data_IF_054925997052
#
_entry.id   IF_054925997052
#
_cell.length_a   1.000
_cell.length_b   1.000
_cell.length_c   1.000
_cell.angle_alpha   90.00
_cell.angle_beta   90.00
_cell.angle_gamma   90.00
#
_symmetry.space_group_name_H-M   'P 1'
#
loop_
_entity.id
_entity.type
_entity.pdbx_description
1 polymer ?
#
# COMPACT_ATOMS: atom_id res chain seq x y z
N UNK A 1 16.73 14.86 -26.60
CA UNK A 1 15.30 14.63 -25.57
C UNK A 1 14.13 13.15 -25.76
N UNK A 2 13.67 13.01 -27.04
CA UNK A 2 12.58 12.13 -27.18
C UNK A 2 13.33 10.87 -26.75
N UNK A 3 14.82 10.91 -27.45
CA UNK A 3 15.58 9.20 -27.25
C UNK A 3 15.57 9.47 -25.60
N UNK A 4 16.06 10.07 -24.95
CA UNK A 4 16.04 9.53 -23.95
C UNK A 4 15.29 9.55 -22.89
N UNK A 5 14.06 9.94 -22.94
CA UNK A 5 12.94 9.69 -22.46
C UNK A 5 12.29 8.30 -22.67
N UNK A 6 12.39 7.75 -23.98
CA UNK A 6 12.04 6.06 -24.24
C UNK A 6 12.94 5.44 -24.13
N UNK A 7 14.13 6.06 -23.91
CA UNK A 7 15.29 4.67 -23.20
C UNK A 7 14.98 4.14 -21.95
N UNK A 8 14.85 5.87 -20.84
CA UNK A 8 14.83 5.79 -19.93
C UNK A 8 13.46 4.56 -19.68
N UNK A 9 12.25 4.91 -20.00
CA UNK A 9 10.98 4.32 -19.61
C UNK A 9 11.28 3.04 -20.14
N UNK A 10 12.13 2.36 -20.98
CA UNK A 10 12.39 1.03 -21.13
C UNK A 10 13.24 0.27 -20.49
N UNK A 11 14.28 1.27 -19.94
CA UNK A 11 15.20 0.86 -18.67
C UNK A 11 14.27 0.37 -17.81
N UNK A 12 13.58 1.73 -17.16
CA UNK A 12 12.60 1.65 -15.81
C UNK A 12 11.74 -0.05 -16.02
N UNK A 13 11.46 0.09 -16.88
CA UNK A 13 10.80 -1.54 -17.15
C UNK A 13 11.37 -2.69 -16.92
N UNK A 14 12.14 -2.34 -17.52
CA UNK A 14 13.54 -3.21 -17.20
C UNK A 14 13.89 -4.05 -15.47
N UNK A 15 14.62 -2.88 -15.05
CA UNK A 15 14.61 -2.79 -13.63
C UNK A 15 13.70 -3.19 -12.89
N UNK A 16 12.21 -2.52 -12.99
CA UNK A 16 11.07 -3.16 -12.42
C UNK A 16 10.93 -4.95 -12.48
N UNK A 17 11.32 -5.65 -13.55
CA UNK A 17 11.79 -6.73 -13.57
C UNK A 17 12.43 -7.21 -12.50
N UNK A 18 13.90 -6.46 -12.81
CA UNK A 18 14.57 -7.39 -11.58
C UNK A 18 14.56 -6.84 -9.88
N UNK A 19 14.00 -5.69 -9.99
CA UNK A 19 13.85 -5.50 -8.21
C UNK A 19 12.77 -6.17 -8.35
N UNK A 20 11.61 -6.70 -8.93
CA UNK A 20 10.27 -7.62 -8.53
C UNK A 20 11.02 -9.08 -8.11
N UNK A 21 12.03 -9.33 -8.76
CA UNK A 21 12.98 -10.44 -8.43
C UNK A 21 13.51 -10.86 -6.72
N UNK A 22 14.58 -9.67 -6.63
CA UNK A 22 15.13 -8.96 -5.56
C UNK A 22 14.25 -8.74 -4.12
N UNK A 23 13.33 -7.86 -5.00
CA UNK A 23 12.85 -7.37 -3.45
C UNK A 23 11.93 -8.38 -2.76
N UNK A 24 11.00 -9.41 -4.01
CA UNK A 24 10.01 -10.36 -3.40
C UNK A 24 10.82 -11.18 -2.66
N UNK A 25 12.07 -11.91 -3.14
CA UNK A 25 12.71 -12.51 -2.68
C UNK A 25 13.39 -11.65 -1.40
N UNK A 26 13.80 -10.75 -1.05
CA UNK A 26 13.81 -10.61 0.69
C UNK A 26 12.67 -9.94 1.32
N UNK A 27 11.56 -9.82 0.82
CA UNK A 27 10.33 -9.68 1.69
C UNK A 27 9.57 -10.97 1.52
N UNK A 28 10.01 -12.37 0.95
CA UNK A 28 9.28 -14.01 1.25
C UNK A 28 9.67 -14.52 2.62
N UNK A 29 10.60 -14.05 3.43
CA UNK A 29 11.30 -14.04 4.45
C UNK A 29 9.85 -13.88 5.58
N UNK A 30 9.36 -12.58 5.07
CA UNK A 30 8.14 -12.61 6.54
C UNK A 30 7.51 -13.40 6.63
N UNK A 31 6.86 -13.99 5.04
CA UNK A 31 5.85 -14.73 4.86
C UNK A 31 5.87 -16.29 5.35
N UNK A 32 7.19 -16.68 4.73
CA UNK A 32 7.42 -18.39 4.72
C UNK A 32 7.75 -18.80 6.06
N UNK A 33 8.76 -17.88 6.68
CA UNK A 33 9.71 -18.29 7.89
C UNK A 33 8.60 -18.98 8.86
N UNK A 34 7.38 -18.65 9.20
CA UNK A 34 6.47 -18.77 10.07
C UNK A 34 5.82 -20.37 10.06
N UNK A 35 6.03 -20.78 8.54
CA UNK A 35 5.72 -21.91 7.70
C UNK A 35 6.40 -23.12 7.75
N UNK A 36 7.24 -22.47 7.36
CA UNK A 36 8.64 -23.43 7.22
C UNK A 36 9.09 -23.56 9.05
N UNK A 37 9.55 -22.75 9.75
CA UNK A 37 10.09 -23.16 10.85
C UNK A 37 9.27 -23.91 11.58
N UNK A 38 7.99 -24.14 11.77
CA UNK A 38 6.78 -24.64 12.13
C UNK A 38 7.13 -26.04 11.95
N UNK A 39 7.61 -26.28 10.71
CA UNK A 39 7.83 -27.66 10.03
C UNK A 39 6.34 -28.00 9.38
N UNK A 40 5.21 -27.18 9.32
CA UNK A 40 3.83 -28.15 9.14
C UNK A 40 3.55 -28.69 7.78
N UNK A 41 4.44 -28.58 6.82
CA UNK A 41 4.67 -28.82 5.63
C UNK A 41 5.66 -28.80 4.81
N UNK A 42 6.05 -29.68 3.27
CA UNK A 42 7.27 -29.51 2.77
C UNK A 42 7.57 -28.20 2.10
N UNK A 43 8.46 -27.65 2.03
CA UNK A 43 8.81 -26.47 1.22
C UNK A 43 8.22 -26.26 0.11
N UNK A 44 8.34 -27.01 -0.69
CA UNK A 44 7.07 -26.76 -2.16
C UNK A 44 5.69 -26.79 -1.46
N UNK A 45 5.33 -27.31 -0.67
CA UNK A 45 3.99 -26.86 -0.44
C UNK A 45 3.42 -25.54 0.26
N UNK A 46 4.75 -24.94 0.85
CA UNK A 46 4.48 -23.59 1.65
C UNK A 46 4.77 -22.54 0.61
N UNK A 47 5.76 -22.82 -0.22
CA UNK A 47 6.05 -22.18 -1.76
C UNK A 47 4.16 -22.03 -2.51
N UNK A 48 3.87 -22.99 -2.76
CA UNK A 48 2.45 -23.17 -3.64
C UNK A 48 1.54 -22.52 -2.89
N UNK A 49 1.11 -22.36 -1.30
CA UNK A 49 0.38 -21.09 -1.14
C UNK A 49 0.74 -20.37 -0.90
N UNK A 50 2.02 -19.80 -0.44
CA UNK A 50 2.29 -18.12 -0.70
C UNK A 50 2.28 -17.37 -2.23
N UNK A 51 2.80 -18.38 -3.27
CA UNK A 51 3.01 -17.89 -4.92
C UNK A 51 0.96 -17.86 -5.14
N UNK A 52 0.30 -18.81 -4.34
CA UNK A 52 -0.95 -18.77 -5.32
C UNK A 52 -1.66 -16.92 -4.08
N UNK A 53 -0.79 -16.89 -2.73
CA UNK A 53 -1.10 -15.43 -2.21
C UNK A 53 -0.77 -14.47 -3.03
N UNK A 54 0.50 -14.09 -3.55
CA UNK A 54 0.88 -13.34 -4.24
C UNK A 54 0.33 -13.12 -5.57
N UNK A 55 0.02 -13.97 -6.18
CA UNK A 55 -0.83 -13.76 -7.40
C UNK A 55 -2.44 -13.46 -7.22
N UNK A 56 -3.56 -13.71 -6.10
CA UNK A 56 -4.10 -13.15 -5.87
C UNK A 56 -4.51 -12.22 -5.26
N UNK A 57 -3.44 -11.63 -4.49
CA UNK A 57 -2.81 -10.20 -4.04
C UNK A 57 -2.49 -9.32 -5.17
N UNK A 58 -1.61 -9.94 -6.30
CA UNK A 58 -1.49 -8.75 -6.94
C UNK A 58 -2.66 -8.41 -8.22
N UNK A 59 -3.74 -9.35 -8.34
CA UNK A 59 -4.84 -9.36 -9.43
C UNK A 59 -5.50 -8.56 -8.90
N UNK A 60 -6.14 -8.47 -7.08
CA UNK A 60 -6.61 -7.04 -6.38
C UNK A 60 -5.84 -5.42 -6.03
N UNK A 61 -4.64 -5.89 -6.63
CA UNK A 61 -3.77 -4.34 -5.69
C UNK A 61 -4.60 -3.45 -6.67
N UNK A 62 -5.17 -3.17 -7.36
CA UNK A 62 -5.55 -2.28 -8.26
C UNK A 62 -5.36 -0.45 -7.38
N UNK A 63 -5.90 -0.58 -6.16
CA UNK A 63 -6.35 0.59 -5.43
C UNK A 63 -4.99 1.38 -4.80
N UNK A 64 -3.79 -0.07 -4.73
CA UNK A 64 -2.16 1.06 -3.99
C UNK A 64 -1.98 1.36 -4.99
N UNK A 65 -1.55 1.48 -6.37
CA UNK A 65 -1.20 1.97 -7.51
C UNK A 65 -1.04 3.48 -7.49
N UNK A 66 -2.35 4.19 -6.64
CA UNK A 66 -2.60 5.74 -6.54
C UNK A 66 -1.92 5.99 -5.06
N UNK A 67 -1.49 5.36 -4.38
CA UNK A 67 -0.18 6.09 -3.12
C UNK A 67 0.93 6.05 -4.13
N UNK A 68 1.73 5.28 -4.68
CA UNK A 68 2.69 5.77 -5.40
C UNK A 68 2.98 7.03 -6.18
N UNK A 69 1.53 7.74 -6.59
CA UNK A 69 1.29 8.93 -7.44
C UNK A 69 1.03 9.95 -6.55
N UNK A 70 1.07 10.25 -5.17
CA UNK A 70 1.29 10.77 -3.89
C UNK A 70 2.98 10.98 -3.69
N UNK A 71 3.76 11.57 -4.22
CA UNK A 71 5.23 11.99 -4.20
C UNK A 71 5.77 11.64 -2.72
N UNK A 72 6.47 11.64 -2.47
CA UNK A 72 7.69 12.31 -1.36
C UNK A 72 8.41 13.79 -1.99
N UNK A 73 8.48 13.94 -3.08
CA UNK A 73 8.53 15.25 -3.53
C UNK A 73 7.62 16.04 -4.71
N UNK A 74 7.58 16.86 -4.79
CA UNK A 74 6.23 18.01 -5.14
C UNK A 74 7.03 18.01 -6.78
N UNK A 75 6.23 17.05 -7.68
CA UNK A 75 6.82 17.11 -9.47
C UNK A 75 6.88 18.32 -10.10
N UNK A 76 5.72 19.43 -9.18
CA UNK A 76 5.97 20.98 -9.97
C UNK A 76 7.40 21.53 -10.32
N UNK A 77 7.91 21.19 -9.57
CA UNK A 77 8.95 21.89 -9.42
C UNK A 77 10.21 21.48 -10.13
N UNK A 78 10.38 20.07 -11.00
CA UNK A 78 11.16 19.25 -11.49
C UNK A 78 10.59 18.92 -13.11
N UNK A 79 11.55 19.24 -13.92
CA UNK A 79 11.33 18.91 -15.37
C UNK A 79 11.43 17.42 -15.22
N UNK A 80 10.57 16.87 -16.32
CA UNK A 80 10.22 15.32 -16.91
C UNK A 80 11.70 14.41 -16.87
N UNK A 81 12.91 15.37 -17.24
CA UNK A 81 14.57 14.73 -16.80
C UNK A 81 14.53 14.33 -16.08
N UNK A 82 14.35 15.47 -14.89
CA UNK A 82 14.52 15.44 -13.52
C UNK A 82 14.04 13.99 -12.91
N UNK A 83 12.88 14.16 -13.05
CA UNK A 83 11.73 13.06 -12.62
C UNK A 83 12.46 11.50 -13.07
N UNK A 84 12.83 11.39 -14.19
CA UNK A 84 13.04 10.15 -14.74
C UNK A 84 14.56 9.85 -14.43
N UNK A 85 15.42 10.70 -14.05
CA UNK A 85 16.67 10.72 -13.56
C UNK A 85 16.58 10.41 -11.89
N UNK A 86 15.73 10.71 -10.93
CA UNK A 86 15.37 10.21 -9.98
C UNK A 86 15.02 8.99 -10.20
N UNK A 87 13.77 8.46 -10.52
CA UNK A 87 13.56 7.06 -11.05
C UNK A 87 14.14 6.16 -11.25
N UNK A 88 15.33 6.30 -12.06
CA UNK A 88 16.16 5.61 -12.63
C UNK A 88 17.55 5.38 -11.45
N UNK A 89 18.11 6.57 -10.51
CA UNK A 89 18.32 6.62 -10.00
C UNK A 89 18.13 5.39 -8.63
N UNK A 90 16.83 5.75 -7.96
CA UNK A 90 16.26 5.16 -7.03
C UNK A 90 16.23 3.40 -7.68
N UNK A 91 15.16 3.24 -8.75
CA UNK A 91 15.50 1.98 -9.03
C UNK A 91 16.79 0.80 -9.13
N UNK A 92 17.95 1.46 -9.56
CA UNK A 92 19.10 0.77 -9.27
C UNK A 92 19.72 1.03 -8.48
N UNK A 93 19.48 1.93 -7.23
CA UNK A 93 20.30 1.88 -5.87
C UNK A 93 19.20 1.02 -4.67
N UNK A 94 17.78 0.66 -5.38
CA UNK A 94 17.12 -0.14 -4.44
C UNK A 94 17.72 -1.99 -5.14
N UNK A 95 17.74 -1.85 -5.97
CA UNK A 95 18.18 -3.33 -6.52
C UNK A 95 19.83 -3.67 -6.37
N UNK A 96 20.52 -2.68 -6.23
CA UNK A 96 21.67 -3.11 -5.59
C UNK A 96 22.19 -3.51 -4.02
N UNK A 97 21.36 -2.45 -3.10
CA UNK A 97 20.85 -2.68 -1.73
C UNK A 97 20.05 -3.43 -1.50
N UNK A 98 19.18 -4.26 -2.06
CA UNK A 98 18.24 -5.45 -1.57
C UNK A 98 19.56 -6.80 -2.17
N UNK A 99 19.87 -6.59 -3.19
CA UNK A 99 21.02 -7.38 -3.86
C UNK A 99 21.94 -7.52 -3.10
N UNK A 100 22.83 -6.45 -2.17
CA UNK A 100 23.71 -6.34 -1.14
C UNK A 100 23.41 -6.96 0.15
N UNK A 101 22.17 -6.69 0.91
CA UNK A 101 21.80 -7.15 1.73
C UNK A 101 21.11 -8.78 1.96
N UNK A 102 20.46 -9.10 0.90
CA UNK A 102 20.09 -10.41 0.40
C UNK A 102 21.11 -11.68 0.11
N UNK A 103 22.42 -11.11 -0.05
CA UNK A 103 23.43 -11.54 -0.49
C UNK A 103 24.36 -12.25 0.66
N UNK A 104 23.77 -11.10 1.32
CA UNK A 104 24.76 -10.67 3.22
C UNK A 104 23.50 -11.92 3.81
N UNK A 105 22.41 -12.39 3.90
CA UNK A 105 21.55 -12.93 4.24
C UNK A 105 20.98 -11.82 5.46
N UNK A 106 20.72 -10.77 5.29
CA UNK A 106 20.31 -9.69 6.15
C UNK A 106 19.14 -8.96 5.58
N UNK A 107 17.71 -9.09 6.96
CA UNK A 107 16.41 -8.62 6.27
C UNK A 107 16.59 -7.19 6.19
N UNK A 108 16.24 -6.66 4.69
CA UNK A 108 15.92 -5.00 4.99
C UNK A 108 14.03 -4.94 4.80
N UNK A 109 14.54 -3.68 4.99
CA UNK A 109 12.83 -3.33 5.34
C UNK A 109 12.86 -2.24 3.74
N UNK A 110 12.46 -2.85 2.42
CA UNK A 110 11.90 -2.45 0.84
C UNK A 110 11.34 -1.08 0.83
N UNK A 111 10.24 -0.81 1.89
CA UNK A 111 9.34 0.39 1.99
C UNK A 111 10.58 1.83 3.25
N UNK A 112 11.26 1.34 4.09
CA UNK A 112 12.55 2.04 4.15
C UNK A 112 13.15 2.75 3.15
N UNK A 113 13.47 1.41 1.89
CA UNK A 113 14.46 1.75 1.30
C UNK A 113 14.53 3.27 -0.14
N UNK A 114 12.89 2.71 -0.16
CA UNK A 114 12.46 3.55 -0.83
C UNK A 114 12.17 5.14 -1.23
N UNK A 115 11.73 5.43 0.36
CA UNK A 115 11.24 6.30 1.13
C UNK A 115 12.76 7.31 1.10
N UNK A 116 13.84 6.36 1.71
CA UNK A 116 14.85 7.62 1.57
C UNK A 116 15.72 7.46 0.34
N UNK A 117 15.48 6.61 -0.55
CA UNK A 117 16.21 6.93 -1.66
C UNK A 117 14.92 7.78 -2.41
N UNK A 118 14.16 7.71 -2.48
CA UNK A 118 13.54 8.81 -3.54
C UNK A 118 13.87 10.67 -2.48
N UNK A 119 13.80 10.36 -1.19
CA UNK A 119 13.84 11.73 -0.47
C UNK A 119 15.45 11.91 -1.16
N UNK A 120 16.54 11.46 -1.07
CA UNK A 120 17.95 11.50 -1.34
C UNK A 120 18.13 11.76 -2.86
N UNK A 121 17.64 11.26 -3.17
CA UNK A 121 17.77 11.41 -4.94
C UNK A 121 16.85 12.82 -5.41
N UNK A 122 15.89 13.21 -4.63
CA UNK A 122 14.98 14.16 -4.96
C UNK A 122 15.83 15.88 -4.07
N UNK A 123 16.47 15.60 -2.91
CA UNK A 123 17.25 16.41 -2.74
C UNK A 123 19.11 16.75 -3.71
N UNK A 124 19.51 15.81 -4.04
CA UNK A 124 20.64 16.16 -4.66
C UNK A 124 20.10 16.45 -6.44
N UNK A 125 18.99 16.03 -6.68
CA UNK A 125 18.58 17.05 -8.22
C UNK A 125 17.90 18.21 -8.21
N UNK A 126 17.54 18.45 -7.03
CA UNK A 126 17.06 19.77 -6.23
C UNK A 126 18.16 20.87 -5.91
N UNK A 127 19.22 20.33 -5.77
CA UNK A 127 20.77 20.80 -5.29
C UNK A 127 21.16 21.21 -6.48
N UNK A 128 21.16 20.16 -7.52
CA UNK A 128 21.65 20.40 -9.04
C UNK A 128 21.17 21.26 -9.84
N UNK A 129 19.23 21.58 -9.63
CA UNK A 129 19.03 22.96 -10.16
C UNK A 129 19.23 23.79 -9.47
N UNK A 130 19.49 24.08 -8.24
CA UNK A 130 20.06 25.26 -7.61
C UNK A 130 21.68 25.65 -8.49
N UNK A 131 21.93 24.84 -8.39
CA UNK A 131 23.69 25.04 -9.10
C UNK A 131 23.54 25.50 -10.44
N UNK A 132 22.54 25.14 -11.05
CA UNK A 132 22.73 25.05 -12.29
C UNK A 132 21.78 26.74 -13.02
N UNK A 133 21.09 27.31 -12.11
CA UNK A 133 20.07 28.72 -11.61
C UNK A 133 18.89 28.07 -12.53
N UNK A 134 18.31 26.93 -12.63
CA UNK A 134 16.79 26.17 -13.12
C UNK A 134 16.41 26.69 -11.49
N UNK A 135 16.82 26.33 -10.27
CA UNK A 135 15.70 26.68 -9.16
C UNK A 135 16.59 27.86 -8.40
N UNK A 136 15.33 28.81 -7.73
CA UNK A 136 16.26 29.99 -7.07
C UNK A 136 17.47 29.45 -5.56
N UNK A 137 17.92 30.16 -5.80
CA UNK A 137 18.77 29.83 -4.58
C UNK A 137 18.61 29.96 -3.12
N UNK A 138 17.43 30.74 -2.92
CA UNK A 138 16.43 31.10 -1.94
C UNK A 138 15.85 29.65 -1.43
N UNK A 139 15.73 28.47 -2.13
CA UNK A 139 15.19 27.21 -1.81
C UNK A 139 16.62 26.91 -0.93
N UNK A 140 17.42 27.11 -1.70
CA UNK A 140 18.71 26.30 -0.28
C UNK A 140 19.05 26.17 1.27
N UNK A 141 18.89 27.03 1.01
CA UNK A 141 19.00 28.22 2.51
C UNK A 141 17.70 28.55 3.61
N UNK A 142 16.40 28.11 3.29
CA UNK A 142 15.09 28.59 3.54
C UNK A 142 14.74 27.29 4.22
N UNK A 143 14.87 26.69 5.20
CA UNK A 143 14.43 25.23 5.50
C UNK A 143 13.11 25.31 6.12
N UNK A 144 12.74 26.75 6.73
CA UNK A 144 11.75 26.69 7.26
C UNK A 144 10.31 27.45 6.86
N UNK A 145 10.97 27.64 5.49
CA UNK A 145 9.52 27.88 4.57
C UNK A 145 8.89 27.07 3.30
N UNK A 146 8.00 26.15 3.54
CA UNK A 146 7.33 25.17 2.20
C UNK A 146 7.34 26.02 1.57
N UNK A 147 7.07 27.10 1.22
CA UNK A 147 7.07 28.07 0.23
C UNK A 147 8.10 28.51 -0.99
N UNK A 148 8.96 28.80 -0.15
CA UNK A 148 10.42 29.38 -0.29
C UNK A 148 11.81 28.05 -0.21
N UNK A 149 11.64 27.00 0.19
CA UNK A 149 12.84 26.33 0.82
C UNK A 149 13.09 24.53 0.22
N UNK A 150 14.02 24.16 0.07
CA UNK A 150 14.12 22.55 -0.43
C UNK A 150 12.48 21.66 0.55
N UNK A 151 12.28 22.32 1.57
CA UNK A 151 11.19 21.59 2.24
C UNK A 151 10.16 21.92 1.69
N UNK A 152 10.25 23.04 0.51
CA UNK A 152 8.86 23.13 -0.24
C UNK A 152 9.16 22.21 -1.73
N UNK A 153 10.19 21.47 -1.89
CA UNK A 153 10.09 20.72 -3.13
C UNK A 153 10.22 19.20 -2.67
N UNK A 154 10.18 18.83 -1.33
CA UNK A 154 9.55 18.05 -0.80
C UNK A 154 8.05 17.86 -0.07
N UNK A 155 7.72 16.63 -0.16
CA UNK A 155 6.30 16.99 0.63
C UNK A 155 6.63 16.57 1.99
N UNK A 156 7.50 17.19 2.73
CA UNK A 156 7.41 17.48 3.94
C UNK A 156 6.63 16.63 5.08
N UNK A 157 5.67 17.08 4.62
CA UNK A 157 4.37 16.91 6.01
C UNK A 157 3.72 15.54 5.34
N UNK A 158 4.01 14.82 4.14
CA UNK A 158 3.33 13.81 4.15
C UNK A 158 5.10 12.52 4.33
N UNK A 159 6.36 13.42 3.96
CA UNK A 159 7.42 12.59 4.14
C UNK A 159 7.78 11.87 5.69
N UNK A 160 7.27 13.19 6.58
CA UNK A 160 7.34 13.05 8.01
C UNK A 160 6.51 12.21 8.89
N UNK A 161 5.53 12.27 8.37
CA UNK A 161 3.97 11.15 8.75
C UNK A 161 4.49 9.77 8.16
N UNK A 162 5.34 9.15 6.99
CA UNK A 162 5.64 8.59 6.74
C UNK A 162 6.85 8.17 7.35
N UNK A 163 7.92 8.54 7.74
CA UNK A 163 8.83 8.04 8.48
C UNK A 163 8.38 7.79 9.61
N UNK A 164 7.50 8.64 10.93
CA UNK A 164 7.00 8.55 11.82
C UNK A 164 6.02 7.49 11.68
N UNK A 165 5.65 7.01 10.92
CA UNK A 165 4.39 5.77 10.74
C UNK A 165 5.61 3.94 10.53
N UNK A 166 6.69 4.44 10.32
CA UNK A 166 8.16 3.45 9.82
C UNK A 166 7.97 3.25 11.52
N UNK A 167 8.89 4.46 12.38
CA UNK A 167 9.11 3.51 13.95
C UNK A 167 8.31 3.03 14.64
N UNK A 168 6.86 3.88 14.46
CA UNK A 168 6.17 3.67 15.24
C UNK A 168 5.51 2.31 15.13
N UNK A 169 5.50 1.77 13.95
CA UNK A 169 4.96 0.19 13.44
C UNK A 169 5.70 -1.03 13.94
N UNK A 170 7.52 -0.21 14.50
CA UNK A 170 8.08 -1.38 14.71
C UNK A 170 7.94 -1.25 16.17
N UNK A 171 7.43 -0.43 17.03
CA UNK A 171 7.27 -0.34 18.38
C UNK A 171 6.24 -1.18 18.86
N UNK A 172 5.19 -1.09 18.06
CA UNK A 172 3.68 -1.35 17.92
C UNK A 172 3.63 -2.93 17.73
N UNK A 173 4.43 -3.44 16.65
CA UNK A 173 4.45 -4.60 16.29
C UNK A 173 5.58 -5.84 16.85
N UNK A 174 6.65 -4.90 18.06
CA UNK A 174 7.05 -5.75 19.06
C UNK A 174 6.25 -5.81 20.18
N UNK A 175 5.46 -4.54 20.92
CA UNK A 175 4.69 -4.68 21.68
C UNK A 175 3.56 -5.60 22.10
N UNK A 176 2.86 -6.01 20.67
CA UNK A 176 1.79 -6.81 20.49
C UNK A 176 1.97 -7.97 20.28
N UNK A 177 3.65 -8.33 19.66
CA UNK A 177 4.13 -9.14 19.71
C UNK A 177 4.62 -10.35 20.81
N UNK A 178 4.85 -8.81 21.50
CA UNK A 178 5.30 -9.93 23.32
C UNK A 178 3.80 -10.21 24.20
N UNK A 179 2.99 -9.51 23.78
CA UNK A 179 1.43 -9.92 24.93
C UNK A 179 0.86 -10.96 24.06
N UNK A 180 0.78 -11.23 22.82
CA UNK A 180 0.93 -12.70 22.33
C UNK A 180 1.42 -13.40 22.73
N UNK A 181 2.80 -13.35 22.59
CA UNK A 181 3.54 -14.74 23.02
C UNK A 181 3.55 -14.94 24.54
N UNK A 182 3.28 -13.92 25.19
CA UNK A 182 3.49 -14.51 26.65
C UNK A 182 2.04 -14.91 26.76
N UNK A 183 0.74 -14.81 26.18
CA UNK A 183 -0.56 -15.06 26.37
C UNK A 183 -0.19 -16.81 25.84
N UNK A 184 0.20 -17.07 24.32
CA UNK A 184 0.48 -18.24 23.98
C UNK A 184 1.26 -18.98 25.36
N UNK A 185 2.01 -18.59 25.87
CA UNK A 185 2.83 -19.70 26.83
C UNK A 185 2.12 -19.31 28.26
N UNK A 186 1.40 -18.49 28.68
CA UNK A 186 0.35 -19.19 29.50
C UNK A 186 -0.62 -19.85 29.11
N UNK A 187 -1.04 -20.30 27.99
CA UNK A 187 -2.21 -21.23 27.63
C UNK A 187 -1.41 -22.39 27.28
N UNK A 188 -0.84 -22.56 26.73
CA UNK A 188 0.18 -23.49 26.38
C UNK A 188 1.48 -24.59 26.67
N UNK A 189 2.06 -23.60 28.20
CA UNK A 189 2.54 -23.80 29.04
C UNK A 189 3.97 -24.91 28.61
N UNK A 190 4.55 -25.81 29.11
CA UNK A 190 5.51 -26.47 28.64
C UNK A 190 5.05 -28.00 28.43
N UNK A 191 3.53 -28.33 28.39
CA UNK A 191 2.82 -29.42 27.95
C UNK A 191 1.88 -29.28 26.45
N UNK A 192 2.75 -28.52 26.11
CA UNK A 192 2.09 -28.37 24.77
C UNK A 192 0.91 -29.67 23.85
N UNK A 193 1.61 -30.96 23.87
CA UNK A 193 0.66 -31.74 23.30
C UNK A 193 -0.85 -31.79 23.63
N UNK A 194 -0.75 -31.74 24.86
CA UNK A 194 -1.80 -31.99 26.03
C UNK A 194 -3.20 -31.09 25.91
N UNK A 195 -2.49 -29.61 25.64
CA UNK A 195 -3.26 -28.69 26.06
C UNK A 195 -3.55 -28.35 24.43
N UNK A 196 -2.56 -28.56 23.66
CA UNK A 196 -3.02 -28.65 22.45
C UNK A 196 -4.42 -28.88 21.76
N UNK A 197 -4.60 -30.73 22.32
CA UNK A 197 -5.92 -30.95 22.04
C UNK A 197 -7.31 -30.39 22.76
N UNK A 198 -6.90 -29.28 23.86
CA UNK A 198 -8.05 -29.42 24.42
C UNK A 198 -8.38 -27.20 23.73
N UNK A 199 -7.35 -26.52 23.93
CA UNK A 199 -7.45 -25.74 23.92
C UNK A 199 -7.30 -24.97 22.26
N UNK A 200 -6.13 -26.18 21.46
CA UNK A 200 -5.84 -25.69 19.75
C UNK A 200 -7.36 -25.32 19.05
N UNK A 201 -8.41 -25.78 19.06
CA UNK A 201 -9.53 -25.55 18.89
C UNK A 201 -9.91 -24.58 18.34
N UNK A 202 -10.01 -23.69 20.10
CA UNK A 202 -10.05 -22.50 20.60
C UNK A 202 -9.60 -21.48 19.92
N UNK A 203 -7.98 -21.61 20.04
CA UNK A 203 -6.71 -20.70 18.98
C UNK A 203 -6.75 -20.34 17.74
N UNK A 204 -7.05 -21.96 17.36
CA UNK A 204 -7.12 -21.60 15.84
C UNK A 204 -8.47 -20.78 15.88
N UNK A 205 -9.60 -21.19 16.45
CA UNK A 205 -10.44 -20.15 15.87
C UNK A 205 -10.23 -18.61 16.02
N UNK A 206 -9.84 -18.36 16.72
CA UNK A 206 -9.51 -17.00 17.28
C UNK A 206 -8.25 -16.69 16.55
N UNK A 207 -7.54 -16.97 16.11
CA UNK A 207 -6.27 -17.19 15.18
C UNK A 207 -6.76 -17.01 13.48
N UNK A 208 -7.77 -17.35 13.15
CA UNK A 208 -8.62 -17.67 12.01
C UNK A 208 -9.91 -16.43 11.75
N UNK A 209 -10.53 -16.02 13.24
CA UNK A 209 -11.26 -14.93 13.22
C UNK A 209 -10.38 -13.61 12.40
N UNK A 210 -8.93 -13.39 13.76
CA UNK A 210 -8.32 -12.08 13.46
C UNK A 210 -7.56 -12.28 11.77
N UNK A 211 -7.23 -13.44 11.17
CA UNK A 211 -7.05 -13.44 9.66
C UNK A 211 -8.29 -12.96 8.83
N UNK A 212 -9.75 -13.63 9.21
CA UNK A 212 -10.42 -13.71 8.47
C UNK A 212 -11.16 -11.93 8.63
N UNK A 213 -10.91 -10.78 9.87
CA UNK A 213 -11.22 -9.78 9.51
C UNK A 213 -9.94 -9.17 9.35
N UNK A 214 -8.96 -9.02 9.25
CA UNK A 214 -8.12 -8.73 8.45
C UNK A 214 -8.04 -8.78 6.74
N UNK A 215 -8.32 -10.12 6.27
CA UNK A 215 -9.18 -10.34 4.99
C UNK A 215 -9.96 -9.16 4.55
N UNK A 216 -11.28 -9.48 5.01
CA UNK A 216 -12.37 -8.88 5.29
C UNK A 216 -11.71 -7.47 4.78
N UNK A 217 -11.54 -6.78 6.19
CA UNK A 217 -11.55 -5.68 6.04
C UNK A 217 -10.29 -4.94 5.09
N UNK A 218 -9.53 -5.63 4.44
CA UNK A 218 -7.98 -5.29 3.60
C UNK A 218 -9.30 -5.30 1.82
N UNK A 219 -9.97 -6.29 1.99
CA UNK A 219 -10.89 -6.34 0.64
C UNK A 219 -12.36 -5.44 0.66
N UNK A 220 -12.95 -5.13 1.82
CA UNK A 220 -13.81 -3.93 2.28
C UNK A 220 -12.92 -3.06 1.46
N UNK A 221 -11.96 -2.12 1.87
CA UNK A 221 -10.95 -0.98 1.98
C UNK A 221 -10.33 -0.76 0.02
N UNK A 222 -10.61 -1.89 -0.41
CA UNK A 222 -10.28 -1.88 -1.83
C UNK A 222 -11.60 -1.50 -2.57
N UNK A 223 -12.46 -1.61 -2.02
CA UNK A 223 -14.64 -1.35 -2.39
C UNK A 223 -14.66 -0.29 -1.98
N UNK A 224 -14.29 0.45 -0.81
CA UNK A 224 -14.81 1.47 -0.35
C UNK A 224 -13.89 2.78 -0.58
N UNK A 225 -12.23 2.85 -0.93
CA UNK A 225 -11.57 3.96 -0.85
C UNK A 225 -12.21 5.07 -0.84
N UNK A 226 -11.87 5.79 0.32
CA UNK A 226 -12.60 7.47 0.17
C UNK A 226 -11.39 8.49 0.08
N UNK A 227 -11.11 8.97 -1.12
CA UNK A 227 -10.20 10.20 -1.46
C UNK A 227 -10.82 11.15 -0.97
N UNK A 228 -10.08 11.84 -0.27
CA UNK A 228 -10.16 12.94 -0.11
C UNK A 228 -9.74 14.06 -1.11
N UNK A 229 -10.89 14.63 -1.97
CA UNK A 229 -10.31 15.24 -3.15
C UNK A 229 -11.30 16.55 -2.74
N UNK A 230 -9.75 17.86 -3.04
CA UNK A 230 -10.31 19.23 -3.23
C UNK A 230 -11.41 19.45 -3.98
N UNK A 231 -12.09 20.25 -4.14
CA UNK A 231 -12.57 21.24 -5.39
C UNK A 231 -12.49 21.14 -6.68
N UNK A 232 -11.06 21.75 -6.91
CA UNK A 232 -10.54 21.48 -7.84
C UNK A 232 -9.76 20.35 -8.52
N UNK A 233 -9.50 19.15 -7.67
CA UNK A 233 -8.81 18.06 -8.22
C UNK A 233 -10.11 16.88 -8.22
N UNK A 234 -10.93 17.65 -7.54
CA UNK A 234 -12.93 17.06 -8.24
C UNK A 234 -12.70 17.11 -9.40
N UNK A 235 -12.95 18.49 -9.64
CA UNK A 235 -12.72 19.59 -11.39
C UNK A 235 -12.24 18.53 -12.49
N UNK A 236 -10.63 18.37 -11.90
CA UNK A 236 -9.73 17.90 -13.10
C UNK A 236 -10.40 16.19 -13.33
N UNK A 237 -10.90 15.55 -11.89
CA UNK A 237 -11.18 13.90 -12.25
C UNK A 237 -12.46 13.63 -12.87
N UNK A 238 -13.26 14.47 -12.67
CA UNK A 238 -15.01 14.76 -13.52
C UNK A 238 -14.32 14.68 -14.93
N UNK A 239 -13.76 16.05 -15.94
CA UNK A 239 -13.49 16.18 -16.92
C UNK A 239 -12.34 14.82 -17.44
N UNK A 240 -11.32 14.11 -16.78
CA UNK A 240 -10.81 12.91 -17.55
C UNK A 240 -11.44 11.95 -17.30
N UNK A 241 -12.55 11.52 -16.69
CA UNK A 241 -13.77 10.59 -17.02
C UNK A 241 -14.51 11.21 -18.04
N UNK A 242 -15.47 12.39 -18.29
CA UNK A 242 -16.34 12.23 -19.00
C UNK A 242 -15.92 14.24 -19.64
N UNK A 243 -15.40 14.22 -20.86
CA UNK A 243 -14.64 15.82 -21.53
C UNK A 243 -15.72 16.73 -21.14
N UNK A 244 -16.66 16.30 -21.93
CA UNK A 244 -18.22 16.74 -22.29
C UNK A 244 -18.91 17.09 -21.33
N UNK A 245 -18.69 16.53 -19.99
CA UNK A 245 -19.62 17.10 -18.94
C UNK A 245 -19.57 18.45 -18.45
N UNK A 246 -20.95 19.30 -18.46
CA UNK A 246 -20.96 20.50 -18.03
C UNK A 246 -21.06 20.29 -16.75
N UNK A 247 -20.62 20.01 -15.21
CA UNK A 247 -20.68 19.81 -13.76
C UNK A 247 -20.35 21.61 -13.76
N UNK A 248 -21.28 22.33 -12.77
CA UNK A 248 -21.41 23.26 -12.17
C UNK A 248 -21.13 22.63 -10.44
N UNK A 249 -20.48 22.72 -9.80
CA UNK A 249 -19.96 22.37 -8.31
C UNK A 249 -20.86 23.58 -7.43
N UNK A 250 -21.91 22.89 -6.78
CA UNK A 250 -22.68 24.11 -6.50
C UNK A 250 -22.38 23.39 -4.72
N UNK A 251 -23.14 24.43 -3.50
CA UNK A 251 -22.77 23.70 -2.22
C UNK A 251 -23.60 22.49 -2.34
N UNK A 252 -24.23 21.66 -2.85
CA UNK A 252 -24.90 20.76 -2.62
C UNK A 252 -24.05 19.41 -2.24
N UNK A 253 -24.89 18.94 -1.00
CA UNK A 253 -23.98 17.73 -0.51
C UNK A 253 -23.85 16.31 -1.21
N UNK A 254 -23.70 16.22 -2.65
CA UNK A 254 -23.85 15.32 -3.03
C UNK A 254 -23.51 15.52 -4.95
N UNK A 255 -22.50 15.09 -5.55
CA UNK A 255 -22.22 15.43 -6.80
C UNK A 255 -22.30 13.73 -7.19
N UNK A 256 -23.79 13.53 -8.41
CA UNK A 256 -23.16 12.01 -8.63
C UNK A 256 -23.03 12.24 -10.79
N UNK A 257 -21.74 11.51 -10.84
CA UNK A 257 -21.57 11.10 -12.08
C UNK A 257 -21.54 9.89 -12.88
N UNK A 258 -21.99 9.80 -13.99
CA UNK A 258 -21.93 8.44 -15.13
C UNK A 258 -20.75 8.57 -15.85
N UNK A 259 -20.16 7.31 -15.15
CA UNK A 259 -18.91 6.62 -16.27
C UNK A 259 -19.34 6.52 -17.28
N UNK A 260 -18.02 6.30 -18.45
CA UNK A 260 -18.15 6.33 -19.92
C UNK A 260 -18.68 4.61 -19.49
N UNK A 261 -18.88 4.05 -18.93
CA UNK A 261 -19.63 2.67 -18.97
C UNK A 261 -20.73 2.28 -18.08
N UNK A 262 -21.34 3.48 -17.96
CA UNK A 262 -22.57 3.58 -17.16
C UNK A 262 -22.95 3.60 -15.99
N UNK A 263 -21.62 3.30 -15.47
CA UNK A 263 -21.77 3.05 -14.10
C UNK A 263 -21.67 4.90 -13.25
N UNK A 264 -22.79 5.11 -11.88
CA UNK A 264 -22.79 5.98 -11.11
C UNK A 264 -21.89 6.28 -10.02
N UNK A 265 -20.76 6.88 -10.31
CA UNK A 265 -19.98 7.64 -9.28
C UNK A 265 -20.54 8.52 -8.78
N UNK A 266 -20.45 8.22 -7.61
CA UNK A 266 -20.68 9.23 -6.21
C UNK A 266 -19.86 9.88 -5.22
N UNK A 267 -19.52 11.47 -5.47
CA UNK A 267 -19.01 12.60 -4.60
C UNK A 267 -20.04 12.93 -3.69
N UNK A 268 -19.42 12.61 -2.00
CA UNK A 268 -20.20 13.45 -1.11
C UNK A 268 -19.52 14.21 -0.42
N UNK A 269 -19.68 15.60 -0.66
CA UNK A 269 -19.29 16.60 0.34
C UNK A 269 -19.35 16.67 1.97
N UNK A 270 -17.91 16.85 2.06
CA UNK A 270 -17.24 16.22 3.90
C UNK A 270 -16.73 17.62 3.93
N UNK A 271 -17.52 18.30 5.05
CA UNK A 271 -17.04 19.71 5.51
C UNK A 271 -16.40 19.52 6.64
N UNK A 272 -15.00 19.71 6.39
CA UNK A 272 -13.81 19.42 7.98
C UNK A 272 -13.82 21.00 8.93
N UNK A 273 -14.38 20.64 10.24
CA UNK A 273 -14.40 22.01 10.71
C UNK A 273 -13.11 22.99 10.96
N UNK A 274 -12.28 22.35 10.21
CA UNK A 274 -10.86 22.88 10.53
C UNK A 274 -9.79 23.52 8.84
N UNK A 275 -10.85 23.08 7.45
CA UNK A 275 -10.44 23.81 6.08
C UNK A 275 -11.26 24.94 5.46
N UNK A 276 -10.75 25.67 5.27
CA UNK A 276 -11.25 26.99 4.08
C UNK A 276 -12.05 26.64 3.18
N UNK A 277 -11.74 25.34 2.60
CA UNK A 277 -11.84 24.78 1.52
C UNK A 277 -12.61 23.36 1.89
N UNK A 278 -14.28 23.08 1.03
CA UNK A 278 -14.68 21.80 1.09
C UNK A 278 -14.06 20.58 0.27
N UNK A 279 -13.91 19.79 1.59
CA UNK A 279 -13.00 18.64 1.08
C UNK A 279 -14.75 17.36 0.76
N UNK A 280 -14.17 16.57 -1.32
CA UNK A 280 -14.70 15.43 -1.37
C UNK A 280 -14.46 14.30 -1.05
N UNK A 281 -16.05 13.46 -0.41
CA UNK A 281 -15.25 12.42 -0.17
C UNK A 281 -15.88 11.41 -1.70
N UNK A 282 -15.28 10.57 -1.76
CA UNK A 282 -15.52 10.13 -3.34
C UNK A 282 -15.99 8.13 -2.58
N UNK A 283 -16.75 7.97 -3.45
CA UNK A 283 -17.23 6.52 -3.38
C UNK A 283 -17.17 6.10 -4.92
N UNK A 284 -16.04 5.04 -4.70
CA UNK A 284 -16.40 4.44 -6.27
C UNK A 284 -17.29 3.25 -5.99
N UNK A 285 -18.66 3.10 -6.48
CA UNK A 285 -19.45 1.66 -6.73
C UNK A 285 -20.74 2.26 -6.06
N UNK A 286 -21.31 1.38 -6.57
CA UNK A 286 -22.97 1.44 -6.26
C UNK A 286 -23.75 1.26 -5.01
N UNK A 287 -24.42 1.94 -5.16
CA UNK A 287 -25.15 2.95 -3.49
C UNK A 287 -25.64 1.52 -2.53
N UNK A 288 -25.60 0.25 -3.52
CA UNK A 288 -25.80 -1.15 -2.66
C UNK A 288 -24.86 -1.64 -1.79
N UNK A 289 -23.16 -1.47 -2.48
CA UNK A 289 -22.23 -1.60 -1.97
C UNK A 289 -22.07 -0.71 -0.72
N UNK A 290 -22.00 0.33 -0.78
CA UNK A 290 -21.90 1.36 -0.07
C UNK A 290 -23.07 1.25 1.51
N UNK A 291 -23.85 0.70 1.37
CA UNK A 291 -25.01 0.61 1.97
C UNK A 291 -24.54 -1.00 2.88
N UNK A 292 -24.02 -1.98 2.14
CA UNK A 292 -23.50 -2.95 2.93
C UNK A 292 -22.52 -2.54 3.41
N UNK A 293 -21.13 -1.96 3.33
CA UNK A 293 -19.98 -1.50 3.62
C UNK A 293 -20.60 -1.02 4.60
N UNK A 294 -21.42 -0.06 5.44
CA UNK A 294 -21.82 0.45 6.11
C UNK A 294 -22.19 -0.01 7.42
N UNK A 295 -23.00 -0.77 6.67
CA UNK A 295 -24.11 -1.85 7.87
C UNK A 295 -22.97 -2.67 8.10
N UNK A 296 -21.92 -3.70 6.96
CA UNK A 296 -21.04 -4.26 8.47
C UNK A 296 -20.14 -3.72 9.19
N UNK A 297 -19.52 -2.25 8.78
CA UNK A 297 -18.91 -1.13 9.84
C UNK A 297 -19.51 -1.42 11.19
N UNK A 298 -20.88 -1.11 11.44
CA UNK A 298 -22.08 -1.14 12.48
C UNK A 298 -22.56 -2.34 13.37
N UNK A 299 -22.15 -3.52 12.31
CA UNK A 299 -22.31 -4.85 12.49
C UNK A 299 -21.37 -5.76 13.10
N UNK A 300 -20.32 -4.79 13.40
CA UNK A 300 -18.59 -5.34 12.90
C UNK A 300 -18.85 -6.71 14.22
N UNK A 301 -18.89 -6.16 15.25
CA UNK A 301 -19.28 -6.91 16.33
C UNK A 301 -19.66 -8.71 16.40
N UNK A 302 -21.20 -8.68 15.90
CA UNK A 302 -21.97 -9.94 15.84
C UNK A 302 -21.60 -10.23 14.46
N UNK A 303 -20.70 -9.53 13.58
CA UNK A 303 -20.11 -10.17 12.64
C UNK A 303 -19.10 -11.38 13.06
N UNK A 304 -18.26 -10.14 13.72
CA UNK A 304 -16.95 -11.04 14.12
C UNK A 304 -17.54 -12.44 15.17
N UNK A 305 -18.80 -12.03 15.90
CA UNK A 305 -18.85 -12.94 16.70
C UNK A 305 -19.62 -14.95 15.35
N UNK A 306 -20.32 -14.02 14.60
CA UNK A 306 -20.74 -15.34 13.43
C UNK A 306 -19.33 -15.91 12.97
N UNK A 307 -18.24 -15.78 12.54
CA UNK A 307 -17.23 -15.74 12.06
C UNK A 307 -16.30 -16.89 13.42
N UNK A 308 -16.35 -16.08 14.45
CA UNK A 308 -16.01 -16.74 15.50
C UNK A 308 -16.20 -18.20 15.87
N UNK A 309 -17.94 -18.50 16.02
CA UNK A 309 -18.75 -19.46 15.62
C UNK A 309 -18.74 -20.30 14.57
N UNK A 310 -18.47 -19.58 13.46
CA UNK A 310 -17.99 -20.36 12.47
C UNK A 310 -17.02 -21.62 12.40
N UNK A 311 -15.99 -20.36 12.46
CA UNK A 311 -14.36 -21.64 12.59
C UNK A 311 -14.25 -22.48 13.65
N UNK A 312 -15.05 -22.27 14.97
CA UNK A 312 -15.19 -23.24 15.84
C UNK A 312 -15.77 -24.38 15.71
N UNK A 313 -17.21 -24.13 15.27
CA UNK A 313 -17.69 -25.42 14.41
C UNK A 313 -17.18 -25.87 13.65
N UNK A 314 -16.50 -25.37 12.56
CA UNK A 314 -15.71 -26.04 11.03
C UNK A 314 -13.89 -26.67 11.91
N UNK A 315 -13.75 -25.95 12.56
CA UNK A 315 -12.60 -26.55 13.54
C UNK A 315 -12.73 -27.71 14.23
N UNK A 316 -14.01 -27.96 15.00
CA UNK A 316 -14.39 -28.66 15.85
C UNK A 316 -14.96 -30.07 15.12
N UNK A 317 -15.62 -30.22 13.83
CA UNK A 317 -15.75 -30.92 12.66
C UNK A 317 -14.06 -31.60 12.39
N UNK A 318 -13.61 -30.69 11.45
CA UNK A 318 -12.01 -31.15 11.10
C UNK A 318 -11.26 -31.96 11.74
N UNK A 319 -11.12 -31.49 13.20
CA UNK A 319 -10.54 -32.20 14.53
C UNK A 319 -11.42 -33.57 14.68
N UNK A 320 -12.53 -34.04 14.55
CA UNK A 320 -12.82 -35.14 14.32
C UNK A 320 -12.74 -35.94 13.03
N UNK A 321 -12.29 -35.37 12.13
CA UNK A 321 -11.80 -35.97 11.02
C UNK A 321 -10.30 -36.17 11.18
N UNK A 322 -9.21 -35.87 12.15
CA UNK A 322 -8.28 -36.13 12.34
C UNK A 322 -7.22 -35.48 11.62
N UNK A 323 -7.89 -34.01 11.08
CA UNK A 323 -7.30 -32.52 10.83
C UNK A 323 -7.05 -31.93 11.74
N UNK A 324 -5.43 -31.44 11.84
CA UNK A 324 -5.10 -30.56 12.73
C UNK A 324 -5.39 -29.06 12.29
N UNK A 325 -6.22 -28.27 13.22
CA UNK A 325 -6.69 -26.83 12.86
C UNK A 325 -5.47 -25.65 12.56
N UNK A 326 -4.48 -25.58 13.61
CA UNK A 326 -3.30 -25.07 13.51
C UNK A 326 -2.62 -25.13 12.02
N UNK A 327 -2.16 -26.33 11.64
CA UNK A 327 -2.39 -26.79 10.29
C UNK A 327 -2.56 -25.68 9.51
N UNK A 328 -3.86 -25.48 9.49
CA UNK A 328 -4.92 -24.85 7.99
C UNK A 328 -4.43 -23.71 9.02
N UNK A 329 -4.63 -23.05 9.95
CA UNK A 329 -4.17 -21.90 10.43
C UNK A 329 -2.73 -21.26 9.51
N UNK A 330 -1.73 -22.15 9.78
CA UNK A 330 -0.39 -21.94 9.46
C UNK A 330 -0.21 -21.40 7.80
N UNK A 331 -1.25 -22.57 7.15
CA UNK A 331 -1.09 -22.18 5.45
C UNK A 331 -2.25 -20.57 5.35
N UNK A 332 -3.49 -20.60 6.06
CA UNK A 332 -4.02 -19.33 5.95
C UNK A 332 -3.42 -18.23 6.02
N UNK A 333 -2.54 -18.39 7.27
CA UNK A 333 -1.54 -17.48 7.54
C UNK A 333 -0.36 -16.69 6.31
N UNK A 334 0.38 -18.17 6.10
CA UNK A 334 1.25 -17.73 5.03
C UNK A 334 0.38 -17.44 4.02
N UNK A 335 -0.71 -17.79 3.21
CA UNK A 335 -1.50 -17.12 2.17
C UNK A 335 -1.95 -15.65 2.23
N UNK A 336 -2.66 -15.27 3.46
CA UNK A 336 -2.97 -14.29 3.65
C UNK A 336 -2.15 -13.30 4.03
N UNK A 337 -0.67 -13.31 4.51
CA UNK A 337 0.52 -12.30 4.64
C UNK A 337 0.99 -12.43 3.08
N UNK A 338 1.23 -13.70 2.68
CA UNK A 338 1.45 -13.27 1.23
C UNK A 338 0.69 -12.69 -0.22
N UNK A 339 -0.48 -12.49 0.22
CA UNK A 339 -1.36 -12.09 -0.54
C UNK A 339 -1.64 -10.61 0.38
N UNK A 340 -1.04 -10.12 1.14
CA UNK A 340 -1.22 -8.89 1.67
C UNK A 340 0.26 -7.84 1.43
N UNK A 341 1.39 -8.90 1.27
CA UNK A 341 2.14 -8.39 0.52
C UNK A 341 2.28 -8.27 -0.97
N UNK A 342 1.61 -8.90 -1.47
CA UNK A 342 1.32 -8.40 -3.10
C UNK A 342 0.35 -7.11 -3.22
N UNK A 343 -0.41 -7.36 -2.08
CA UNK A 343 -1.54 -5.64 -1.77
C UNK A 343 -0.10 -4.54 -1.91
N UNK A 344 0.40 -4.65 -0.57
CA UNK A 344 1.13 -3.55 -0.63
C UNK A 344 2.55 -2.81 -0.69
N UNK A 345 3.10 -4.12 -1.33
CA UNK A 345 4.46 -3.60 -1.28
C UNK A 345 5.20 -3.99 -2.37
N UNK A 346 4.11 -4.83 -3.53
CA UNK A 346 4.93 -4.89 -4.99
C UNK A 346 4.83 -3.41 -5.30
N UNK A 347 3.81 -2.18 -4.71
CA UNK A 347 3.95 -0.71 -5.53
C UNK A 347 5.47 -0.45 -4.93
N UNK A 348 5.98 -0.96 -3.84
CA UNK A 348 7.68 -0.28 -3.91
C UNK A 348 8.31 -0.56 -5.34
N UNK A 349 8.37 -1.93 -5.73
CA UNK A 349 8.97 -2.62 -7.04
C UNK A 349 8.47 -2.16 -8.31
N UNK A 350 7.16 -1.83 -8.47
CA UNK A 350 6.52 -1.55 -9.60
C UNK A 350 6.05 0.10 -9.76
N UNK A 351 5.87 1.00 -8.61
CA UNK A 351 5.74 2.52 -8.33
C UNK A 351 6.06 3.14 -9.42
N UNK A 352 7.09 3.17 -8.72
CA UNK A 352 8.46 4.28 -9.53
C UNK A 352 8.35 4.39 -10.97
N UNK A 353 8.41 2.89 -11.64
CA UNK A 353 8.59 3.01 -12.93
C UNK A 353 7.20 3.05 -13.95
N UNK A 354 6.07 2.75 -12.90
CA UNK A 354 4.77 3.21 -13.47
C UNK A 354 5.03 4.98 -13.29
N UNK A 355 5.07 5.56 -12.41
CA UNK A 355 4.89 6.69 -12.40
C UNK A 355 6.05 7.13 -13.08
N UNK A 356 7.23 6.38 -12.93
CA UNK A 356 8.06 7.23 -15.02
C UNK A 356 7.14 6.97 -15.88
N UNK A 357 6.47 6.34 -16.26
CA UNK A 357 5.56 5.86 -17.22
C UNK A 357 4.54 6.96 -17.38
N UNK A 358 4.20 7.50 -16.23
CA UNK A 358 2.70 8.54 -16.25
C UNK A 358 3.25 9.82 -15.99
N UNK A 359 4.11 10.40 -16.45
CA UNK A 359 5.00 11.44 -15.85
C UNK A 359 5.02 11.79 -17.55
N UNK A 360 5.64 10.55 -18.19
CA UNK A 360 5.81 10.62 -19.77
C UNK A 360 4.08 10.16 -20.14
N UNK A 361 3.42 9.89 -20.06
CA UNK A 361 2.42 9.88 -21.05
C UNK A 361 1.82 11.53 -20.54
N UNK A 362 1.72 12.08 -19.49
CA UNK A 362 1.28 13.42 -19.10
C UNK A 362 2.14 14.56 -19.80
N UNK A 363 3.12 14.26 -20.27
CA UNK A 363 4.11 15.25 -20.89
C UNK A 363 3.43 15.73 -22.45
N UNK A 364 2.71 15.16 -23.29
CA UNK A 364 2.20 15.37 -24.00
C UNK A 364 1.07 16.55 -23.96
N UNK A 365 0.51 16.69 -22.81
CA UNK A 365 -0.58 18.25 -22.58
C UNK A 365 0.17 19.21 -21.84
N UNK A 366 -0.42 20.28 -22.99
CA UNK A 366 0.08 21.77 -22.60
C UNK A 366 -0.77 21.78 -21.54
N UNK A 367 -0.32 22.21 -20.12
CA UNK A 367 -0.48 22.37 -18.83
C UNK A 367 -0.39 24.29 -19.04
N UNK A 368 -1.45 24.65 -19.56
CA UNK A 368 -1.76 25.67 -19.82
C UNK A 368 -1.76 26.09 -18.53
N UNK A 369 -0.66 27.56 -18.43
CA UNK A 369 -0.46 28.27 -17.11
C UNK A 369 -1.64 29.42 -17.41
N UNK A 370 -2.66 29.17 -16.47
CA UNK A 370 -3.07 30.34 -16.14
C UNK A 370 -1.97 31.87 -16.03
N UNK A 371 -2.06 32.45 -17.12
CA UNK A 371 -1.37 34.20 -17.09
C UNK A 371 -1.99 35.26 -16.10
#
# INVERSE_FOLDING_TARGET
>A
MEIFLIVSIVVLACLAIADLIVGVGNDAVNFLNSAIGSKVASFKTIMWVASAGIFLGALSSAGMMEIAREGIFNPEYFSLEDVLIIFLAVMLTDIFLLDAFNTLGLPTSTTVSIIFELLGASIIIAGVNILEDNLPLKYLFNINDPANGIIGLINWNKTSTIIYSIFLSVILAFGFGVIVMWISRFIFSFQYEKRLKIFGIIWASLAMLALSYFLIYKGLKSTYAYENLTKTELQTYIKSVNPDSDYIISNEQTVTIKNIDGENLIFTKVIKKDTTEPLYETFFGNKKIEKAVNYAKENIGILLFIFFVFWFLLFTILYRFGYNPLKLVVFAGTFGLAMAFAGNDLVNFIGVPLAGYQSYELFPQPIAYPI
#
